data_IF_034411021575
#
_entry.id   IF_034411021575
#
_cell.length_a   1.000
_cell.length_b   1.000
_cell.length_c   1.000
_cell.angle_alpha   90.00
_cell.angle_beta   90.00
_cell.angle_gamma   90.00
#
_symmetry.space_group_name_H-M   'P 1'
#
loop_
_entity.id
_entity.type
_entity.pdbx_description
1 polymer ?
#
# COMPACT_ATOMS: atom_id res chain seq x y z
N UNK A 1 -11.64 2.38 9.33
CA UNK A 1 -10.53 3.53 9.50
C UNK A 1 -9.37 3.15 8.37
N UNK A 2 -9.50 3.52 6.69
CA UNK A 2 -8.58 2.54 5.88
C UNK A 2 -7.81 3.92 5.48
N UNK A 3 -6.27 3.46 5.38
CA UNK A 3 -5.48 4.53 5.24
C UNK A 3 -5.25 4.56 3.64
N UNK A 4 -5.26 6.32 3.34
CA UNK A 4 -4.43 6.78 2.04
C UNK A 4 -3.32 6.98 1.46
N UNK A 5 -2.99 7.49 0.40
CA UNK A 5 -1.69 8.05 0.31
C UNK A 5 -1.16 9.12 1.01
N UNK A 6 -0.08 8.44 1.71
CA UNK A 6 0.62 9.38 2.82
C UNK A 6 0.62 9.30 4.17
N UNK A 7 -0.32 7.90 4.26
CA UNK A 7 -0.17 7.42 5.72
C UNK A 7 0.53 6.06 5.66
N UNK A 8 1.27 6.18 7.15
CA UNK A 8 1.55 4.97 7.31
C UNK A 8 0.85 3.82 7.91
N UNK A 9 1.76 2.57 7.20
CA UNK A 9 0.60 1.65 7.08
C UNK A 9 1.56 0.12 7.90
N UNK A 10 1.09 -0.39 8.55
CA UNK A 10 1.54 -1.78 8.86
C UNK A 10 1.11 -2.77 8.25
N UNK A 11 1.46 -3.66 7.57
CA UNK A 11 1.03 -5.14 7.81
C UNK A 11 -0.40 -5.87 7.85
N UNK A 12 -1.11 -5.65 7.25
CA UNK A 12 -2.58 -6.22 8.08
C UNK A 12 -3.45 -5.11 7.48
N UNK A 13 -3.32 -3.79 7.83
CA UNK A 13 -4.09 -2.12 7.79
C UNK A 13 -4.32 -2.36 6.24
N UNK A 14 -5.67 -1.67 6.75
CA UNK A 14 -6.58 -1.71 5.05
C UNK A 14 -6.46 -0.36 4.62
N UNK A 15 -5.90 -0.72 3.22
CA UNK A 15 -5.49 0.73 2.72
C UNK A 15 -6.87 0.63 1.05
N UNK A 16 -6.70 2.10 0.69
CA UNK A 16 -8.23 2.65 0.16
C UNK A 16 -7.35 2.87 -0.84
N UNK A 17 -8.12 1.39 -1.66
CA UNK A 17 -7.76 2.13 -3.63
C UNK A 17 -9.16 2.50 -4.15
N UNK A 18 -8.83 3.86 -4.78
CA UNK A 18 -9.84 4.35 -5.71
C UNK A 18 -10.21 3.45 -6.40
N UNK A 19 -11.80 4.03 -7.66
CA UNK A 19 -11.65 3.19 -8.86
C UNK A 19 -10.94 3.85 -9.79
N UNK A 20 -10.45 3.19 -10.29
CA UNK A 20 -9.57 3.59 -11.58
C UNK A 20 -8.14 3.23 -11.20
N UNK A 21 -7.66 3.38 -9.48
CA UNK A 21 -6.00 2.69 -9.07
C UNK A 21 -5.89 1.85 -8.96
N UNK A 22 -4.78 1.31 -9.74
CA UNK A 22 -4.24 -0.24 -9.27
C UNK A 22 -3.43 -0.49 -7.97
N UNK A 23 -3.46 -1.56 -7.61
CA UNK A 23 -2.40 -2.16 -6.36
C UNK A 23 -1.46 -2.34 -6.98
N UNK A 24 -0.29 -1.82 -6.39
CA UNK A 24 1.36 -1.69 -6.59
C UNK A 24 1.89 -2.89 -5.34
N UNK A 25 3.33 -2.43 -5.63
CA UNK A 25 4.15 -2.83 -4.46
C UNK A 25 4.02 -2.79 -3.00
N UNK A 26 3.83 -3.77 -1.87
CA UNK A 26 3.44 -3.81 -0.71
C UNK A 26 2.22 -3.95 -0.52
N UNK A 27 1.32 -3.61 -1.45
CA UNK A 27 -0.64 -3.81 -1.39
C UNK A 27 -0.64 -5.15 -1.96
N UNK A 28 -1.58 -6.11 -0.64
CA UNK A 28 -2.83 -6.99 -1.48
C UNK A 28 -3.79 -6.65 -1.63
N UNK A 29 -4.33 -7.02 -2.98
CA UNK A 29 -5.78 -6.53 -3.32
C UNK A 29 -6.28 -7.63 -3.61
N UNK A 30 -7.26 -7.75 -2.97
CA UNK A 30 -8.52 -9.34 -3.63
C UNK A 30 -9.91 -8.56 -3.02
N UNK A 31 -10.74 -9.76 -3.35
CA UNK A 31 -12.36 -9.60 -3.44
C UNK A 31 -13.00 -8.65 -2.16
N UNK A 32 -12.44 -8.83 -1.41
CA UNK A 32 -12.81 -8.55 -0.07
C UNK A 32 -11.94 -7.13 0.73
N UNK A 33 -11.10 -6.41 -0.19
CA UNK A 33 -10.52 -5.27 -0.56
C UNK A 33 -9.08 -5.21 -0.36
N UNK A 34 -8.04 -4.14 -0.06
CA UNK A 34 -6.76 -4.08 0.01
C UNK A 34 -6.34 -3.54 0.94
N UNK A 35 -4.73 -4.18 1.26
CA UNK A 35 -4.75 -4.16 2.34
C UNK A 35 -2.37 -4.71 2.51
N UNK A 36 -2.21 -3.85 3.50
CA UNK A 36 -1.26 -3.57 3.49
C UNK A 36 -0.41 -4.64 3.90
N UNK A 37 0.95 -5.31 3.11
CA UNK A 37 1.31 -6.39 3.15
C UNK A 37 2.92 -5.78 4.17
N UNK A 38 3.44 -4.71 3.58
CA UNK A 38 4.78 -4.38 4.32
C UNK A 38 4.41 -3.44 4.91
N UNK A 39 5.46 -3.13 6.29
CA UNK A 39 5.39 -1.84 6.82
C UNK A 39 5.62 -0.74 6.08
N UNK A 40 5.64 0.56 5.94
CA UNK A 40 6.03 1.93 5.17
C UNK A 40 4.93 2.92 4.89
N UNK A 41 5.04 3.39 4.14
CA UNK A 41 4.39 4.85 3.75
C UNK A 41 3.67 4.18 2.13
N UNK A 42 2.25 4.77 2.45
CA UNK A 42 1.33 4.74 1.49
C UNK A 42 1.52 5.45 0.33
N UNK A 43 2.38 5.46 -0.75
CA UNK A 43 2.21 6.32 -2.06
C UNK A 43 1.22 5.84 -2.98
N UNK A 44 0.97 6.74 -3.63
CA UNK A 44 0.16 7.11 -4.93
C UNK A 44 1.45 7.34 -6.21
N UNK A 45 1.49 6.46 -7.36
CA UNK A 45 2.13 7.42 -8.43
C UNK A 45 1.32 6.63 -9.76
N UNK A 46 1.24 7.31 -10.62
CA UNK A 46 0.85 7.55 -11.81
C UNK A 46 -0.15 6.66 -11.88
N UNK A 47 -1.48 6.63 -11.24
CA UNK A 47 -2.83 5.84 -10.87
C UNK A 47 -2.24 4.33 -10.65
N UNK A 48 -0.82 4.12 -9.76
CA UNK A 48 -1.09 2.57 -8.75
C UNK A 48 -1.10 3.52 -7.54
N UNK A 49 -1.28 2.44 -6.73
CA UNK A 49 -0.77 2.97 -5.35
C UNK A 49 0.03 1.84 -5.18
N UNK A 50 0.73 2.06 -3.73
CA UNK A 50 1.85 1.49 -3.31
C UNK A 50 2.62 1.33 -2.24
N UNK A 51 3.30 0.64 -1.33
CA UNK A 51 3.52 1.00 -0.15
C UNK A 51 5.06 0.92 0.01
N UNK A 52 5.54 2.33 -0.28
CA UNK A 52 7.03 2.90 0.25
C UNK A 52 7.34 1.69 1.56
N UNK A 53 8.19 1.41 1.80
CA UNK A 53 8.72 0.47 3.02
C UNK A 53 9.69 1.58 3.46
N UNK A 54 9.41 1.28 4.80
CA UNK A 54 10.36 2.64 5.45
C UNK A 54 11.65 2.05 5.75
N UNK A 55 11.81 0.49 5.57
CA UNK A 55 13.19 -0.59 6.27
C UNK A 55 13.56 -0.14 4.27
N UNK A 56 15.22 -0.12 5.11
CA UNK A 56 16.63 -0.29 3.89
C UNK A 56 16.20 -1.83 3.29
N UNK A 57 16.70 -1.76 1.96
CA UNK A 57 16.43 -3.18 1.00
C UNK A 57 17.18 -4.23 1.45
N UNK A 58 16.50 -5.25 2.33
CA UNK A 58 17.39 -6.37 2.49
C UNK A 58 17.58 -7.12 1.58
N UNK A 59 18.85 -7.27 1.36
CA UNK A 59 19.49 -7.65 0.03
C UNK A 59 19.50 -6.78 -1.38
N UNK A 60 20.46 -6.30 -2.10
CA UNK A 60 20.60 -6.05 -3.39
C UNK A 60 21.74 -7.35 -3.94
#
# INVERSE_FOLDING_TARGET
MTAAAGDFVTPGSSVEIPDGVEAGDGIHNDTSGAVAVVTGTVVQSNGTISVDPSRPSVNS
#
